data_IF_526472398654
#
_entry.id   IF_526472398654
#
_cell.length_a   1.000
_cell.length_b   1.000
_cell.length_c   1.000
_cell.angle_alpha   90.00
_cell.angle_beta   90.00
_cell.angle_gamma   90.00
#
_symmetry.space_group_name_H-M   'P 1'
#
loop_
_entity.id
_entity.type
_entity.pdbx_description
1 polymer ?
#
# COMPACT_ATOMS: atom_id res chain seq x y z
N UNK A 1 -20.26 -26.63 13.07
CA UNK A 1 -19.93 -25.72 12.05
C UNK A 1 -20.56 -24.35 11.79
N UNK A 2 -19.98 -23.46 12.60
CA UNK A 2 -21.08 -22.28 12.17
C UNK A 2 -20.91 -22.00 10.65
N UNK A 3 -22.00 -21.10 9.84
CA UNK A 3 -21.96 -21.32 9.17
C UNK A 3 -21.23 -20.09 8.45
N UNK A 4 -20.76 -19.51 7.35
CA UNK A 4 -20.20 -17.76 6.70
C UNK A 4 -20.80 -17.09 7.15
N UNK A 5 -19.96 -16.49 8.15
CA UNK A 5 -20.05 -15.02 8.69
C UNK A 5 -18.79 -14.26 8.11
N UNK A 6 -18.30 -13.69 7.08
CA UNK A 6 -16.90 -13.62 6.52
C UNK A 6 -16.93 -12.04 6.58
N UNK A 7 -18.49 -11.47 7.00
CA UNK A 7 -18.92 -10.13 6.95
C UNK A 7 -18.57 -8.89 8.20
N UNK A 8 -17.95 -9.35 9.38
CA UNK A 8 -18.21 -8.93 10.67
C UNK A 8 -16.38 -8.67 11.25
N UNK A 9 -15.41 -8.58 10.37
CA UNK A 9 -14.01 -8.09 11.20
C UNK A 9 -13.70 -6.83 10.81
N UNK A 10 -14.15 -6.60 9.71
CA UNK A 10 -13.59 -5.06 9.33
C UNK A 10 -14.93 -3.92 10.05
N UNK A 11 -14.57 -3.95 11.41
CA UNK A 11 -15.38 -2.86 11.90
C UNK A 11 -14.08 -2.39 12.86
N UNK A 12 -13.74 -0.78 12.19
CA UNK A 12 -13.42 -0.11 12.55
C UNK A 12 -11.99 0.01 13.72
N UNK A 13 -11.35 -0.73 14.17
CA UNK A 13 -10.23 -0.14 15.33
C UNK A 13 -9.45 0.75 14.26
N UNK A 14 -9.42 1.78 14.09
CA UNK A 14 -9.58 3.06 13.60
C UNK A 14 -7.69 3.45 14.07
N UNK A 15 -7.38 2.28 15.08
CA UNK A 15 -6.38 3.22 15.65
C UNK A 15 -5.10 2.54 14.91
N UNK A 16 -4.51 3.05 13.84
CA UNK A 16 -2.98 2.59 13.54
C UNK A 16 -2.35 2.50 14.50
N UNK A 17 -1.47 1.55 15.37
CA UNK A 17 -0.74 1.29 16.02
C UNK A 17 0.59 1.88 15.11
N UNK A 18 1.25 2.98 14.92
CA UNK A 18 2.10 3.85 15.14
C UNK A 18 2.26 3.53 16.46
N UNK A 19 4.07 3.52 16.79
CA UNK A 19 4.12 3.25 17.76
C UNK A 19 4.42 4.50 17.64
N UNK A 20 3.41 5.40 19.39
CA UNK A 20 3.57 6.27 19.49
C UNK A 20 4.61 7.03 20.23
N UNK A 21 5.13 6.34 20.87
CA UNK A 21 6.32 6.36 21.30
C UNK A 21 7.40 7.15 20.30
N UNK A 22 7.00 6.68 18.82
CA UNK A 22 8.67 7.11 17.58
C UNK A 22 7.66 8.08 16.73
N UNK A 23 6.33 8.28 16.98
CA UNK A 23 5.16 9.52 16.01
C UNK A 23 5.78 9.00 14.35
N UNK A 24 4.82 9.56 13.72
CA UNK A 24 4.66 9.56 12.45
C UNK A 24 5.91 10.40 11.90
N UNK A 25 6.64 11.27 12.76
CA UNK A 25 7.33 12.21 11.75
C UNK A 25 9.20 11.62 11.56
N UNK A 26 9.71 10.75 12.48
CA UNK A 26 10.84 9.96 12.34
C UNK A 26 11.24 9.41 10.97
N UNK A 27 10.14 8.42 10.95
CA UNK A 27 10.48 7.61 9.55
C UNK A 27 10.34 8.55 8.08
N UNK A 28 9.77 9.63 8.20
CA UNK A 28 9.50 10.65 7.48
C UNK A 28 11.15 11.01 7.23
N UNK A 29 11.64 11.86 8.27
CA UNK A 29 12.42 12.18 7.93
C UNK A 29 14.17 11.48 7.34
N UNK A 30 13.44 9.94 8.21
CA UNK A 30 14.70 8.94 7.79
C UNK A 30 14.60 8.51 6.38
N UNK A 31 13.36 8.40 5.62
CA UNK A 31 12.91 8.28 4.50
C UNK A 31 13.87 9.55 3.63
N UNK A 32 13.71 10.60 4.05
CA UNK A 32 13.97 11.81 2.99
C UNK A 32 15.75 11.97 3.03
N UNK A 33 16.03 11.82 4.36
CA UNK A 33 17.64 11.80 4.27
C UNK A 33 18.55 10.39 3.81
N UNK A 34 17.23 9.42 3.39
CA UNK A 34 18.36 8.16 3.03
C UNK A 34 17.91 8.36 1.28
N UNK A 35 16.70 8.83 0.69
CA UNK A 35 16.81 9.80 -0.44
C UNK A 35 17.70 10.66 -1.17
N UNK A 36 18.09 11.44 -0.23
CA UNK A 36 19.29 12.37 -0.48
C UNK A 36 20.30 12.36 -0.91
N UNK A 37 20.74 11.29 0.03
CA UNK A 37 22.16 10.40 0.36
C UNK A 37 21.98 9.33 -0.99
N UNK A 38 20.99 8.53 -1.23
CA UNK A 38 21.16 7.53 -2.49
C UNK A 38 21.03 7.96 -4.00
N UNK A 39 20.96 9.45 -3.85
CA UNK A 39 20.58 10.00 -5.53
C UNK A 39 22.00 10.97 -4.98
N UNK A 40 22.41 11.37 -3.91
CA UNK A 40 24.40 11.96 -4.24
C UNK A 40 25.06 11.20 -4.48
N UNK A 41 25.08 9.13 -3.71
CA UNK A 41 25.69 8.55 -4.13
C UNK A 41 25.36 7.84 -5.58
N UNK A 42 24.55 7.90 -6.08
CA UNK A 42 24.16 7.14 -7.55
C UNK A 42 23.88 7.94 -8.59
N UNK A 43 23.99 8.18 -9.58
CA UNK A 43 23.54 8.83 -10.81
C UNK A 43 22.35 8.01 -11.62
N UNK A 44 21.53 9.07 -12.05
CA UNK A 44 20.03 8.59 -11.92
C UNK A 44 19.96 7.44 -12.79
N UNK A 45 20.95 7.55 -14.48
CA UNK A 45 21.78 6.12 -15.08
C UNK A 45 21.74 5.06 -14.80
N UNK A 46 22.86 4.75 -13.60
CA UNK A 46 23.11 4.10 -12.53
C UNK A 46 22.14 3.15 -12.07
N UNK A 47 21.12 3.90 -11.85
CA UNK A 47 19.79 3.65 -10.77
C UNK A 47 19.01 2.63 -11.75
N UNK A 48 18.68 3.67 -13.16
CA UNK A 48 17.90 2.76 -14.09
C UNK A 48 18.15 2.03 -14.62
N UNK A 49 19.41 1.37 -14.71
CA UNK A 49 20.35 0.17 -15.17
C UNK A 49 20.96 -0.69 -13.71
N UNK A 50 19.96 -0.46 -12.56
CA UNK A 50 20.67 -1.42 -11.62
C UNK A 50 20.14 -2.57 -11.57
N UNK A 51 21.12 -3.58 -11.85
CA UNK A 51 21.13 -4.99 -11.79
C UNK A 51 20.80 -5.22 -9.84
N UNK A 52 20.08 -6.68 -10.32
CA UNK A 52 19.42 -7.04 -9.28
C UNK A 52 20.56 -6.95 -7.82
N UNK A 53 20.62 -6.52 -6.50
CA UNK A 53 21.32 -6.05 -5.62
C UNK A 53 22.62 -5.60 -6.43
N UNK A 54 22.18 -4.82 -7.38
CA UNK A 54 23.74 -4.05 -7.51
C UNK A 54 24.22 -2.81 -6.66
N UNK A 55 23.39 -2.24 -5.63
CA UNK A 55 23.29 -1.47 -4.79
C UNK A 55 23.38 -1.62 -3.46
N UNK A 56 23.26 -2.81 -3.36
CA UNK A 56 23.33 -3.37 -1.99
C UNK A 56 24.50 -2.62 -0.71
N UNK A 57 25.57 -2.55 -1.33
CA UNK A 57 26.54 -1.08 -0.86
C UNK A 57 25.84 -0.59 0.17
N UNK A 58 24.70 0.19 -0.20
CA UNK A 58 24.05 0.82 0.17
C UNK A 58 23.51 0.60 1.82
N UNK A 59 23.45 -0.82 1.97
CA UNK A 59 22.59 -1.12 3.19
C UNK A 59 23.06 -0.35 4.45
N UNK A 60 24.41 -0.80 4.21
CA UNK A 60 25.53 0.26 5.36
C UNK A 60 24.80 1.30 5.79
N UNK A 61 24.43 2.22 4.45
CA UNK A 61 24.26 3.24 5.02
C UNK A 61 22.85 3.53 5.93
N UNK A 62 21.96 2.56 5.14
CA UNK A 62 20.10 2.65 6.02
C UNK A 62 20.84 2.47 7.20
N UNK A 63 21.52 1.02 7.22
CA UNK A 63 21.72 0.60 9.10
C UNK A 63 22.47 1.50 9.53
N UNK A 64 23.09 2.47 9.22
CA UNK A 64 23.79 3.43 10.01
C UNK A 64 22.45 4.49 10.40
N UNK A 65 21.85 4.84 9.36
CA UNK A 65 21.00 5.92 9.70
C UNK A 65 19.93 5.51 10.06
N UNK A 66 19.32 4.42 10.53
CA UNK A 66 18.25 3.62 11.26
C UNK A 66 18.75 4.05 12.66
N UNK A 67 19.99 3.39 13.10
CA UNK A 67 20.35 3.43 14.66
C UNK A 67 20.22 4.77 14.69
N UNK A 68 20.89 6.17 13.96
CA UNK A 68 21.04 7.27 14.29
C UNK A 68 19.55 7.70 14.68
N UNK A 69 18.44 7.76 13.76
CA UNK A 69 16.98 8.11 13.90
C UNK A 69 16.61 7.26 15.19
N UNK A 70 17.01 6.31 15.55
CA UNK A 70 16.21 5.27 16.75
C UNK A 70 16.77 5.34 17.78
N UNK A 71 18.06 6.14 17.99
CA UNK A 71 18.63 6.37 19.74
C UNK A 71 18.44 7.75 20.12
N UNK A 72 18.61 8.82 18.73
CA UNK A 72 19.43 10.07 19.25
C UNK A 72 18.12 11.30 19.38
N UNK A 73 17.94 11.22 20.95
CA UNK A 73 16.64 11.89 21.30
C UNK A 73 17.29 13.77 20.76
N UNK A 74 18.70 14.62 20.14
CA UNK A 74 18.29 15.33 19.10
C UNK A 74 18.20 15.66 18.54
N UNK A 75 17.29 14.72 17.89
CA UNK A 75 15.94 14.74 16.40
C UNK A 75 14.93 15.88 16.76
N UNK A 76 14.53 15.19 17.81
CA UNK A 76 14.09 15.83 18.92
C UNK A 76 14.13 17.30 19.29
N UNK A 77 14.94 17.94 19.53
CA UNK A 77 15.55 19.20 19.82
C UNK A 77 16.28 20.13 18.41
N UNK A 78 15.76 19.53 17.04
CA UNK A 78 15.68 20.51 15.80
C UNK A 78 14.21 20.70 15.72
N UNK A 79 13.07 20.01 16.48
CA UNK A 79 11.84 20.50 16.91
C UNK A 79 11.30 21.85 16.65
N UNK A 80 12.36 22.55 17.08
CA UNK A 80 11.66 24.22 17.07
C UNK A 80 11.76 24.96 15.73
N UNK A 81 12.59 24.47 14.57
CA UNK A 81 13.17 25.46 13.96
C UNK A 81 11.92 25.18 12.14
N UNK A 82 11.41 24.33 12.47
CA UNK A 82 10.83 23.90 11.22
C UNK A 82 9.78 23.40 11.15
N UNK A 83 8.90 24.21 10.80
CA UNK A 83 6.65 24.09 11.16
C UNK A 83 6.41 22.93 10.28
N UNK A 84 6.91 22.04 9.72
CA UNK A 84 6.35 21.01 8.46
C UNK A 84 6.21 20.07 8.82
N UNK A 85 5.40 20.19 10.28
CA UNK A 85 4.94 18.89 11.09
C UNK A 85 3.51 18.64 10.78
N UNK A 86 2.53 19.08 10.32
CA UNK A 86 1.08 19.55 10.36
C UNK A 86 0.82 18.77 8.99
N UNK A 87 1.84 19.07 7.31
CA UNK A 87 1.54 18.28 6.64
C UNK A 87 1.73 17.06 6.18
N UNK A 88 2.75 16.21 7.24
CA UNK A 88 3.07 14.87 7.19
C UNK A 88 1.81 14.24 7.21
N UNK A 89 0.71 14.85 8.54
CA UNK A 89 0.09 13.35 8.97
C UNK A 89 -0.85 13.25 7.69
N UNK A 90 -1.49 14.49 7.20
CA UNK A 90 -2.49 14.66 6.20
C UNK A 90 -1.93 13.89 4.94
N UNK A 91 -0.88 14.28 4.49
CA UNK A 91 -0.25 13.48 3.34
C UNK A 91 -0.34 12.04 3.88
N UNK A 92 -0.06 11.30 5.25
CA UNK A 92 -0.64 9.38 5.41
C UNK A 92 -1.85 9.18 5.61
N UNK A 93 -2.51 10.11 6.07
CA UNK A 93 -4.19 10.03 5.95
C UNK A 93 -4.62 9.80 4.66
N UNK A 94 -4.27 10.74 3.66
CA UNK A 94 -4.42 10.66 2.08
C UNK A 94 -4.14 9.82 1.14
N UNK A 95 -3.13 9.21 1.68
CA UNK A 95 -2.23 8.22 1.21
C UNK A 95 -2.93 6.51 1.60
N UNK A 96 -2.99 6.13 2.51
CA UNK A 96 -3.96 5.50 3.13
C UNK A 96 -5.43 5.22 2.54
N UNK A 97 -6.27 6.55 2.82
CA UNK A 97 -7.73 6.50 1.96
C UNK A 97 -7.25 6.24 0.04
N UNK A 98 -6.61 6.15 0.00
CA UNK A 98 -6.32 6.26 -1.50
C UNK A 98 -6.09 5.06 -1.72
N UNK A 99 -5.12 4.39 -0.90
CA UNK A 99 -4.90 2.94 -0.86
C UNK A 99 -6.05 2.21 -0.43
N UNK A 100 -6.94 2.28 0.50
CA UNK A 100 -7.96 1.34 0.97
C UNK A 100 -9.18 1.98 -0.46
N UNK A 101 -8.60 2.61 -1.00
CA UNK A 101 -9.94 3.38 -1.68
C UNK A 101 -9.39 2.09 -3.53
N UNK A 102 -8.79 1.93 -3.40
CA UNK A 102 -8.39 0.69 -4.58
C UNK A 102 -8.42 -0.37 -4.34
N UNK A 103 -8.26 -0.95 -2.66
CA UNK A 103 -8.68 -1.93 -2.72
C UNK A 103 -9.99 -2.83 -3.20
N UNK A 104 -11.06 -1.62 -2.32
CA UNK A 104 -12.40 -1.53 -2.78
C UNK A 104 -12.80 -1.59 -3.66
N UNK A 105 -12.57 -1.08 -4.53
CA UNK A 105 -12.07 -1.04 -6.09
C UNK A 105 -12.16 -2.19 -6.64
N UNK A 106 -11.12 -3.26 -6.41
CA UNK A 106 -11.02 -4.54 -6.59
C UNK A 106 -12.01 -5.35 -6.71
N UNK A 107 -12.45 -5.23 -5.08
CA UNK A 107 -13.28 -6.05 -4.34
C UNK A 107 -14.90 -5.75 -5.01
N UNK A 108 -15.15 -4.77 -5.51
CA UNK A 108 -16.38 -4.30 -6.62
C UNK A 108 -15.76 -4.43 -7.78
N UNK A 109 -14.87 -5.08 -8.84
CA UNK A 109 -14.38 -5.81 -9.53
C UNK A 109 -14.70 -7.70 -9.96
N UNK A 110 -14.20 -7.75 -8.46
CA UNK A 110 -14.44 -9.19 -8.26
C UNK A 110 -15.81 -9.48 -8.52
N UNK A 111 -16.86 -9.13 -7.65
CA UNK A 111 -17.94 -8.95 -7.49
C UNK A 111 -18.61 -9.01 -8.92
N UNK A 112 -18.46 -7.86 -9.66
CA UNK A 112 -19.03 -7.96 -10.51
C UNK A 112 -18.53 -8.81 -11.99
N UNK A 113 -17.75 -9.55 -11.92
CA UNK A 113 -16.97 -10.91 -12.52
C UNK A 113 -17.73 -11.43 -12.31
N UNK A 114 -18.03 -12.17 -11.00
CA UNK A 114 -18.60 -13.05 -10.69
C UNK A 114 -19.98 -13.52 -10.96
N UNK A 115 -20.57 -12.25 -10.55
CA UNK A 115 -22.28 -11.61 -11.23
C UNK A 115 -22.27 -11.88 -12.70
N UNK A 116 -20.92 -11.42 -13.76
CA UNK A 116 -20.69 -12.04 -14.82
C UNK A 116 -21.33 -13.25 -15.20
N UNK A 117 -20.03 -13.96 -14.81
CA UNK A 117 -20.13 -15.15 -14.42
C UNK A 117 -21.06 -16.07 -14.86
N UNK A 118 -22.00 -16.06 -13.73
CA UNK A 118 -23.27 -16.36 -13.29
C UNK A 118 -24.54 -16.42 -14.61
N UNK A 119 -24.30 -14.85 -15.05
CA UNK A 119 -25.31 -14.24 -16.00
C UNK A 119 -24.37 -15.70 -17.29
N UNK A 120 -23.42 -15.40 -17.64
CA UNK A 120 -23.30 -16.14 -19.28
C UNK A 120 -23.50 -17.54 -18.91
N UNK A 121 -23.47 -18.13 -17.47
CA UNK A 121 -24.18 -19.54 -17.20
C UNK A 121 -24.94 -19.94 -17.75
N UNK A 122 -25.96 -18.47 -17.18
CA UNK A 122 -27.42 -18.93 -17.82
C UNK A 122 -27.96 -18.66 -18.80
N UNK A 123 -27.29 -17.54 -19.93
CA UNK A 123 -27.30 -17.26 -20.87
C UNK A 123 -26.99 -18.48 -22.01
N UNK A 124 -25.72 -19.17 -21.63
CA UNK A 124 -25.10 -20.19 -22.23
C UNK A 124 -26.52 -21.79 -22.03
N UNK A 125 -26.89 -21.75 -21.22
CA UNK A 125 -27.72 -22.79 -21.27
C UNK A 125 -29.11 -22.39 -21.68
N UNK A 126 -29.53 -21.35 -21.25
CA UNK A 126 -31.28 -20.73 -22.29
C UNK A 126 -30.82 -20.62 -23.99
N UNK A 127 -29.53 -20.53 -24.16
CA UNK A 127 -29.06 -20.46 -26.02
C UNK A 127 -29.49 -22.46 -26.00
N UNK A 128 -28.51 -23.63 -25.71
CA UNK A 128 -28.39 -24.35 -25.50
C UNK A 128 -29.85 -25.00 -25.87
N UNK A 129 -30.95 -24.48 -24.82
CA UNK A 129 -31.90 -25.27 -24.67
C UNK A 129 -32.95 -24.73 -26.14
N UNK A 130 -32.79 -23.52 -26.34
CA UNK A 130 -33.02 -23.11 -27.64
C UNK A 130 -32.64 -23.68 -29.20
N UNK A 131 -31.57 -23.86 -28.66
CA UNK A 131 -31.01 -24.62 -30.26
C UNK A 131 -31.54 -25.99 -30.64
N UNK A 132 -31.93 -26.78 -29.16
CA UNK A 132 -32.40 -28.24 -28.75
C UNK A 132 -33.63 -28.01 -29.71
N UNK A 133 -34.72 -26.81 -28.78
CA UNK A 133 -35.84 -26.94 -29.67
C UNK A 133 -36.02 -26.61 -30.98
N UNK A 134 -34.95 -25.40 -31.60
CA UNK A 134 -35.09 -25.41 -32.73
C UNK A 134 -35.10 -26.51 -33.42
N UNK A 135 -33.75 -27.25 -33.01
CA UNK A 135 -33.37 -28.54 -33.79
C UNK A 135 -34.45 -29.85 -34.20
N UNK A 136 -35.65 -29.70 -32.73
CA UNK A 136 -37.01 -30.86 -33.06
C UNK A 136 -37.98 -30.35 -33.27
N UNK A 137 -38.18 -29.08 -34.28
CA UNK A 137 -39.16 -28.90 -35.30
C UNK A 137 -38.56 -28.95 -36.81
#
# INVERSE_FOLDING_TARGET
IPPNNYKLTYVYDRRWHYNESFGCRVPFVFLQGIQSKFLSAYTKLHILNASAYSMNTFNKVIQKRMNFYSNDNRIDKLKQVQGGIVQVKDVMTHNIEQVLGRDRRIDIVADRTDALDQKAFVFKRRSILLKVKLLKK
#
